data_IF_758924511562
#
_entry.id   IF_758924511562
#
_cell.length_a   1.000
_cell.length_b   1.000
_cell.length_c   1.000
_cell.angle_alpha   90.00
_cell.angle_beta   90.00
_cell.angle_gamma   90.00
#
_symmetry.space_group_name_H-M   'P 1'
#
loop_
_entity.id
_entity.type
_entity.pdbx_description
1 polymer ?
#
# COMPACT_ATOMS: atom_id res chain seq x y z
N UNK A 1 19.58 -28.64 -20.13
CA UNK A 1 19.76 -27.53 -18.95
C UNK A 1 18.62 -26.45 -19.25
N UNK A 2 17.77 -25.62 -18.60
CA UNK A 2 16.70 -24.67 -18.25
C UNK A 2 17.81 -23.41 -17.22
N UNK A 3 17.98 -22.59 -18.06
CA UNK A 3 18.69 -21.50 -17.57
C UNK A 3 17.60 -20.31 -17.05
N UNK A 4 17.24 -20.02 -15.96
CA UNK A 4 16.12 -18.81 -15.43
C UNK A 4 17.11 -17.75 -15.18
N UNK A 5 16.96 -16.74 -15.49
CA UNK A 5 16.93 -15.21 -14.68
C UNK A 5 15.89 -14.41 -14.64
N UNK A 6 16.59 -13.83 -13.11
CA UNK A 6 15.13 -12.41 -12.62
C UNK A 6 16.01 -11.31 -12.45
N UNK A 7 15.39 -10.26 -12.73
CA UNK A 7 15.86 -8.58 -12.70
C UNK A 7 14.73 -7.83 -12.55
N UNK A 8 14.88 -6.94 -11.54
CA UNK A 8 13.64 -5.59 -11.51
C UNK A 8 14.00 -4.64 -12.36
N UNK A 9 15.34 -4.76 -13.17
CA UNK A 9 15.73 -3.48 -13.99
C UNK A 9 16.35 -4.73 -15.21
N UNK A 10 15.58 -4.67 -16.38
CA UNK A 10 15.37 -5.19 -17.76
C UNK A 10 16.27 -4.00 -18.41
N UNK A 11 15.94 -2.75 -18.16
CA UNK A 11 16.34 -1.89 -19.25
C UNK A 11 18.47 -1.40 -18.87
N UNK A 12 19.01 -2.30 -17.94
CA UNK A 12 20.18 -2.26 -17.46
C UNK A 12 20.68 -3.40 -18.51
N UNK A 13 20.08 -4.30 -19.21
CA UNK A 13 20.90 -5.72 -19.25
C UNK A 13 21.31 -5.76 -20.97
N UNK A 14 22.25 -6.12 -21.19
CA UNK A 14 23.04 -6.19 -21.85
C UNK A 14 22.05 -6.53 -23.36
N UNK A 15 21.92 -5.95 -24.59
CA UNK A 15 21.09 -6.35 -25.49
C UNK A 15 21.57 -7.60 -26.05
N UNK A 16 22.63 -7.98 -25.96
CA UNK A 16 23.11 -9.26 -26.88
C UNK A 16 22.70 -10.78 -25.11
N UNK A 17 22.36 -10.33 -24.23
CA UNK A 17 21.71 -11.52 -23.44
C UNK A 17 20.49 -11.83 -24.36
N UNK A 18 19.42 -10.98 -24.88
CA UNK A 18 18.47 -11.02 -24.94
C UNK A 18 17.99 -11.85 -26.57
N UNK A 19 19.09 -12.11 -27.29
CA UNK A 19 19.22 -12.32 -28.25
C UNK A 19 18.73 -13.85 -28.07
N UNK A 20 18.46 -14.81 -29.74
CA UNK A 20 17.66 -15.85 -29.48
C UNK A 20 19.22 -17.22 -29.49
N UNK A 21 18.46 -18.14 -28.55
CA UNK A 21 19.66 -19.32 -28.30
C UNK A 21 19.94 -18.44 -26.79
N UNK A 22 19.74 -17.66 -26.12
CA UNK A 22 20.35 -16.93 -24.47
C UNK A 22 19.29 -16.94 -24.13
N UNK A 23 19.14 -15.69 -23.30
CA UNK A 23 17.55 -15.43 -22.71
C UNK A 23 16.48 -14.92 -23.62
N UNK A 24 16.23 -15.55 -24.56
CA UNK A 24 15.42 -15.38 -25.72
C UNK A 24 13.90 -15.62 -25.15
N UNK A 25 13.54 -15.48 -24.31
CA UNK A 25 11.67 -16.23 -23.26
C UNK A 25 11.75 -14.98 -22.57
N UNK A 26 11.10 -13.80 -22.39
CA UNK A 26 11.07 -13.14 -21.56
C UNK A 26 9.80 -13.02 -20.75
N UNK A 27 9.61 -13.46 -19.69
CA UNK A 27 8.41 -13.05 -18.58
C UNK A 27 7.97 -12.07 -17.87
N UNK A 28 7.28 -11.40 -18.38
CA UNK A 28 7.11 -9.89 -17.13
C UNK A 28 6.43 -10.61 -16.33
N UNK A 29 6.35 -10.25 -15.01
CA UNK A 29 5.57 -10.58 -13.93
C UNK A 29 4.68 -9.40 -13.09
N UNK A 30 3.74 -9.19 -13.19
CA UNK A 30 3.13 -7.65 -13.10
C UNK A 30 2.94 -7.83 -11.67
N UNK A 31 2.33 -6.38 -11.24
CA UNK A 31 1.94 -6.56 -9.73
C UNK A 31 0.14 -7.36 -9.98
N UNK A 32 0.12 -7.82 -8.99
CA UNK A 32 -1.27 -9.17 -8.49
C UNK A 32 -2.36 -8.00 -8.61
N UNK A 33 -3.70 -9.06 -9.19
CA UNK A 33 -4.74 -8.00 -9.41
C UNK A 33 -5.38 -8.95 -7.63
N UNK A 34 -6.25 -7.97 -7.52
CA UNK A 34 -6.93 -8.44 -5.44
C UNK A 34 -7.38 -9.93 -5.79
N UNK A 35 -7.43 -11.02 -6.37
CA UNK A 35 -7.80 -12.67 -6.31
C UNK A 35 -6.39 -12.81 -6.03
N UNK A 36 -5.00 -12.48 -6.55
CA UNK A 36 -3.48 -13.06 -6.36
C UNK A 36 -3.20 -12.45 -5.44
N UNK A 37 -3.66 -11.01 -4.66
CA UNK A 37 -3.56 -10.65 -3.82
C UNK A 37 -3.82 -11.26 -2.29
N UNK A 38 -5.08 -11.91 -2.17
CA UNK A 38 -5.90 -13.12 -1.57
C UNK A 38 -5.01 -14.25 -1.38
N UNK A 39 -4.25 -14.77 -2.48
CA UNK A 39 -3.18 -16.04 -2.23
C UNK A 39 -1.87 -15.71 -1.99
N UNK A 40 -1.25 -14.57 -2.27
CA UNK A 40 0.07 -14.27 -1.73
C UNK A 40 -0.26 -14.02 0.23
N UNK A 41 -1.50 -13.35 0.49
CA UNK A 41 -2.03 -13.29 1.69
C UNK A 41 -2.09 -14.34 2.43
N UNK A 42 -2.61 -15.40 1.80
CA UNK A 42 -3.13 -17.01 2.15
C UNK A 42 -1.89 -18.00 2.43
N UNK A 43 -0.90 -16.98 1.87
CA UNK A 43 0.58 -17.71 1.90
C UNK A 43 1.25 -17.43 2.97
N UNK A 44 1.69 -16.39 2.85
CA UNK A 44 2.26 -15.48 4.46
C UNK A 44 1.98 -15.64 5.55
N UNK A 45 0.36 -15.28 5.33
CA UNK A 45 -0.31 -15.56 7.39
C UNK A 45 -0.16 -17.03 7.34
N UNK A 46 0.17 -18.09 6.49
CA UNK A 46 0.32 -19.49 7.60
C UNK A 46 1.62 -19.61 8.50
N UNK A 47 1.99 -18.66 8.91
CA UNK A 47 3.46 -18.60 9.60
C UNK A 47 2.94 -18.18 10.87
N UNK A 48 1.64 -17.05 10.78
CA UNK A 48 1.73 -16.54 11.97
C UNK A 48 0.73 -16.82 12.54
N UNK A 49 0.04 -16.67 13.71
CA UNK A 49 -1.07 -17.01 14.72
C UNK A 49 -2.39 -15.50 14.12
N UNK A 50 -2.96 -15.55 13.36
CA UNK A 50 -4.79 -14.62 13.17
C UNK A 50 -5.84 -14.96 14.10
N UNK A 51 -6.00 -14.19 14.32
CA UNK A 51 -7.12 -13.65 15.09
C UNK A 51 -8.19 -13.90 14.33
N UNK A 52 -9.66 -14.38 14.87
CA UNK A 52 -10.64 -14.75 14.18
C UNK A 52 -11.47 -13.28 12.95
N UNK A 53 -10.78 -12.03 14.18
CA UNK A 53 -11.74 -10.96 13.38
C UNK A 53 -10.98 -10.69 11.75
N UNK A 54 -9.70 -11.55 11.25
CA UNK A 54 -8.90 -11.33 10.41
C UNK A 54 -9.53 -11.17 8.91
N UNK A 55 -10.12 -10.44 8.28
CA UNK A 55 -10.62 -11.01 6.93
C UNK A 55 -9.74 -10.73 5.76
N UNK A 56 -8.61 -11.60 4.99
CA UNK A 56 -7.42 -11.74 3.83
C UNK A 56 -8.35 -10.73 2.87
N UNK A 57 -9.92 -11.00 2.09
CA UNK A 57 -10.14 -10.63 1.40
C UNK A 57 -10.62 -8.65 1.12
N UNK A 58 -10.64 -8.54 2.42
CA UNK A 58 -10.79 -7.03 2.86
C UNK A 58 -9.56 -6.53 2.87
N UNK A 59 -7.92 -7.25 3.49
CA UNK A 59 -6.48 -6.65 3.58
C UNK A 59 -6.32 -7.08 1.98
N UNK A 60 -6.94 -7.57 1.11
CA UNK A 60 -6.21 -7.23 -0.30
C UNK A 60 -6.89 -6.49 -0.70
N UNK A 61 -8.14 -6.18 -0.57
CA UNK A 61 -9.04 -4.92 -1.16
C UNK A 61 -8.20 -3.65 -0.85
N UNK A 62 -7.94 -3.85 0.69
CA UNK A 62 -7.24 -2.18 0.89
C UNK A 62 -6.26 -2.35 0.49
N UNK A 63 -5.33 -3.03 -0.24
CA UNK A 63 -3.80 -3.11 -0.71
C UNK A 63 -3.63 -3.01 -2.67
N UNK A 64 -4.47 -1.63 -3.00
CA UNK A 64 -4.51 -2.34 -4.30
C UNK A 64 -2.85 -1.99 -4.77
N UNK A 65 -2.36 -2.30 -5.83
CA UNK A 65 -0.81 -1.84 -6.05
C UNK A 65 0.04 -2.62 -5.82
N UNK A 66 -0.09 -3.13 -4.54
CA UNK A 66 1.20 -3.82 -3.29
C UNK A 66 1.72 -5.24 -4.02
N UNK A 67 2.94 -5.11 -4.19
CA UNK A 67 3.28 -6.51 -4.83
C UNK A 67 3.64 -7.51 -4.29
N UNK A 68 4.04 -8.73 -4.35
CA UNK A 68 4.50 -9.65 -3.37
C UNK A 68 5.18 -9.56 -2.34
N UNK A 69 5.98 -8.64 -2.27
CA UNK A 69 6.99 -8.59 -1.10
C UNK A 69 6.72 -7.18 -0.35
N UNK A 70 5.51 -6.30 -1.27
CA UNK A 70 4.88 -5.78 -0.02
C UNK A 70 3.70 -6.00 0.58
N UNK A 71 2.94 -7.25 -0.14
CA UNK A 71 2.44 -8.20 1.12
C UNK A 71 2.71 -9.05 2.11
N UNK A 72 3.89 -9.24 1.90
CA UNK A 72 4.76 -10.17 2.57
C UNK A 72 5.58 -9.24 3.67
N UNK A 73 5.96 -8.27 3.33
CA UNK A 73 6.26 -7.09 4.69
C UNK A 73 5.01 -6.45 5.33
N UNK A 74 3.80 -6.50 4.70
CA UNK A 74 2.59 -6.32 5.57
C UNK A 74 2.34 -6.79 6.44
N UNK A 75 2.29 -8.05 6.36
CA UNK A 75 1.97 -9.31 7.65
C UNK A 75 3.14 -9.37 8.34
N UNK A 76 4.42 -9.08 7.78
CA UNK A 76 5.65 -8.98 8.55
C UNK A 76 5.76 -8.03 9.64
N UNK A 77 5.23 -6.68 9.56
CA UNK A 77 5.01 -5.70 9.83
C UNK A 77 3.64 -5.85 10.70
N UNK A 78 2.27 -6.43 10.69
CA UNK A 78 1.36 -6.59 11.51
C UNK A 78 2.00 -7.79 12.43
N UNK A 79 2.61 -8.65 12.64
CA UNK A 79 3.34 -9.69 13.51
C UNK A 79 4.14 -9.25 14.23
N UNK A 80 5.01 -7.92 13.76
CA UNK A 80 5.99 -7.02 14.62
C UNK A 80 5.11 -6.28 15.78
N UNK A 81 4.20 -5.49 14.89
CA UNK A 81 3.24 -4.78 16.25
C UNK A 81 2.90 -5.19 17.37
N UNK A 82 1.67 -6.87 16.61
CA UNK A 82 1.04 -7.83 17.77
C UNK A 82 2.20 -8.01 18.89
N UNK A 83 3.33 -8.40 18.50
CA UNK A 83 4.69 -8.80 19.83
C UNK A 83 4.79 -7.46 20.27
N UNK A 84 5.15 -6.10 19.92
CA UNK A 84 5.20 -4.99 20.49
C UNK A 84 4.17 -4.61 21.63
N UNK A 85 2.60 -4.93 21.38
CA UNK A 85 1.98 -5.33 22.28
C UNK A 85 1.93 -6.23 23.24
N UNK A 86 2.41 -6.72 22.83
CA UNK A 86 2.46 -8.44 23.98
C UNK A 86 1.51 -9.17 23.34
N UNK A 87 1.22 -9.49 22.38
CA UNK A 87 -0.42 -9.79 21.60
C UNK A 87 0.06 -11.05 21.52
N UNK A 88 -0.76 -12.59 21.85
CA UNK A 88 -0.48 -14.16 21.24
C UNK A 88 -0.67 -14.01 19.67
N UNK A 89 -1.54 -13.65 19.32
CA UNK A 89 -2.62 -13.09 18.09
C UNK A 89 -2.32 -12.10 17.29
N UNK A 90 -2.30 -11.80 16.18
CA UNK A 90 -2.27 -10.66 14.91
C UNK A 90 -3.58 -10.50 14.59
N UNK A 91 -4.26 -9.31 14.97
CA UNK A 91 -5.66 -8.98 14.68
C UNK A 91 -5.75 -8.33 13.77
N UNK A 92 -6.94 -7.55 12.99
CA UNK A 92 -7.33 -6.78 12.17
C UNK A 92 -6.37 -5.00 12.19
N UNK A 93 -6.60 -5.14 13.63
CA UNK A 93 -6.11 -3.65 13.80
C UNK A 93 -4.31 -3.58 13.75
N UNK A 94 -3.68 -4.77 13.66
CA UNK A 94 -2.18 -4.59 13.43
C UNK A 94 -2.13 -4.17 11.94
N UNK A 95 -2.82 -5.10 11.48
CA UNK A 95 -2.90 -5.12 9.77
C UNK A 95 -3.12 -4.16 9.10
N UNK A 96 -4.20 -2.76 9.88
CA UNK A 96 -4.31 -1.47 9.36
C UNK A 96 -3.11 -0.57 9.98
N UNK A 97 -2.89 -1.01 11.32
CA UNK A 97 -1.59 -0.21 11.53
C UNK A 97 -0.20 -0.59 10.65
N UNK A 98 0.17 -1.55 10.54
CA UNK A 98 0.85 -2.13 9.69
C UNK A 98 0.69 -1.36 7.83
N UNK A 99 -0.23 -1.92 7.32
CA UNK A 99 -1.08 -0.69 6.24
C UNK A 99 -0.37 0.83 6.19
N UNK A 100 -1.07 1.27 7.30
CA UNK A 100 -0.52 2.62 7.48
C UNK A 100 0.57 2.43 7.25
N UNK A 101 1.58 2.52 8.30
CA UNK A 101 2.72 2.65 8.02
C UNK A 101 3.29 2.56 6.74
N UNK A 102 3.10 1.34 6.26
CA UNK A 102 3.50 0.97 4.66
C UNK A 102 3.70 2.21 3.45
N UNK A 103 2.22 2.45 3.85
CA UNK A 103 1.30 3.53 2.77
C UNK A 103 1.55 5.25 3.01
N UNK A 104 1.70 5.08 4.26
CA UNK A 104 1.99 6.53 4.84
C UNK A 104 3.10 6.92 5.77
N UNK A 105 4.12 6.03 6.04
CA UNK A 105 5.69 5.77 6.54
C UNK A 105 5.24 6.29 7.88
N UNK A 106 6.38 5.94 8.87
CA UNK A 106 6.35 5.98 10.17
C UNK A 106 6.02 7.60 10.85
N UNK A 107 4.92 7.18 12.17
CA UNK A 107 4.60 8.25 12.92
C UNK A 107 6.20 8.68 13.19
N UNK A 108 5.71 9.92 13.76
CA UNK A 108 6.76 11.05 13.74
C UNK A 108 6.19 11.32 15.52
N UNK A 109 6.36 10.57 16.44
CA UNK A 109 6.11 11.08 17.55
C UNK A 109 6.31 11.75 18.57
N UNK A 110 8.06 12.04 17.91
CA UNK A 110 8.42 13.11 18.73
C UNK A 110 8.41 14.21 18.13
N UNK A 111 7.60 14.44 17.11
CA UNK A 111 7.37 16.45 17.07
C UNK A 111 5.83 16.58 17.26
N UNK A 112 6.24 17.55 18.54
CA UNK A 112 5.16 18.13 18.45
C UNK A 112 4.74 19.25 18.18
N UNK A 113 3.73 19.41 17.75
CA UNK A 113 3.08 20.10 17.01
C UNK A 113 2.38 21.30 18.08
N UNK A 114 2.16 22.54 17.61
CA UNK A 114 1.27 23.08 18.45
C UNK A 114 -0.21 23.43 18.32
N UNK A 115 -1.00 24.07 19.29
CA UNK A 115 -2.61 23.20 18.93
C UNK A 115 -2.76 24.51 17.71
N UNK A 116 -2.23 25.45 17.68
CA UNK A 116 -2.41 26.63 16.23
C UNK A 116 -1.84 25.34 14.95
N UNK A 117 -0.49 24.69 15.21
CA UNK A 117 -0.38 24.14 13.84
C UNK A 117 -1.37 22.98 13.22
N UNK A 118 -1.93 22.03 14.27
CA UNK A 118 -2.48 21.02 14.32
C UNK A 118 -4.22 21.78 14.06
N UNK A 119 -4.53 22.93 14.28
CA UNK A 119 -6.04 23.27 13.85
C UNK A 119 -5.54 23.93 12.42
N UNK A 120 -4.11 24.57 11.92
CA UNK A 120 -4.07 24.55 10.28
C UNK A 120 -4.05 23.54 9.56
N UNK A 121 -3.49 22.42 10.18
CA UNK A 121 -3.25 21.11 9.83
C UNK A 121 -4.67 20.46 9.25
N UNK A 122 -5.63 20.71 10.34
CA UNK A 122 -6.68 19.53 10.27
C UNK A 122 -7.62 20.65 9.53
N UNK A 123 -7.59 21.72 9.11
CA UNK A 123 -8.04 22.90 7.72
C UNK A 123 -7.58 22.23 6.30
N UNK A 124 -6.42 22.68 6.38
CA UNK A 124 -5.98 21.70 4.94
C UNK A 124 -6.48 20.84 4.42
N UNK A 125 -5.86 19.12 6.05
CA UNK A 125 -6.15 18.38 5.51
C UNK A 125 -7.72 17.73 5.29
N UNK A 126 -8.73 18.77 5.74
CA UNK A 126 -10.14 18.56 5.92
C UNK A 126 -10.64 19.38 4.22
N UNK A 127 -9.81 20.45 3.95
CA UNK A 127 -10.25 20.94 2.94
C UNK A 127 -9.91 19.73 1.47
N UNK A 128 -8.86 18.80 1.58
CA UNK A 128 -8.62 17.81 0.65
C UNK A 128 -9.84 16.60 0.87
N UNK A 129 -9.79 16.17 2.12
CA UNK A 129 -11.09 15.15 2.22
C UNK A 129 -12.23 15.86 1.51
N UNK A 130 -12.89 17.05 1.59
CA UNK A 130 -13.69 18.04 1.39
C UNK A 130 -13.76 17.66 -0.46
N UNK A 131 -12.72 18.34 -0.95
CA UNK A 131 -12.69 18.19 -2.26
C UNK A 131 -12.80 17.47 -2.95
N UNK A 132 -12.10 15.96 -2.22
CA UNK A 132 -11.96 14.31 -2.99
C UNK A 132 -13.10 14.05 -2.74
N UNK A 133 -14.54 14.57 -1.62
CA UNK A 133 -15.62 13.63 -1.03
C UNK A 133 -17.03 14.31 -2.66
N UNK A 134 -16.73 15.79 -2.66
CA UNK A 134 -17.58 16.12 -3.92
C UNK A 134 -17.26 16.27 -5.46
N UNK A 135 -16.06 15.70 -5.61
CA UNK A 135 -15.34 15.57 -6.98
C UNK A 135 -16.00 14.38 -7.44
N UNK A 136 -16.54 14.13 -9.02
CA UNK A 136 -17.27 13.34 -9.05
C UNK A 136 -16.08 12.40 -9.79
N UNK A 137 -16.32 11.09 -9.18
CA UNK A 137 -14.93 9.83 -9.93
C UNK A 137 -13.64 9.97 -9.64
N UNK A 138 -13.82 10.78 -8.04
CA UNK A 138 -13.00 11.07 -7.14
C UNK A 138 -12.54 9.11 -6.05
N UNK A 139 -11.53 9.05 -6.37
CA UNK A 139 -10.83 7.91 -5.57
C UNK A 139 -11.47 8.28 -3.58
N UNK A 140 -12.33 7.11 -3.41
CA UNK A 140 -13.02 7.52 -1.61
C UNK A 140 -12.11 7.63 -1.35
N UNK A 141 -12.16 8.71 -0.13
CA UNK A 141 -11.28 9.31 1.31
C UNK A 141 -11.33 8.05 1.93
N UNK A 142 -10.18 7.06 2.16
CA UNK A 142 -9.75 6.22 3.39
C UNK A 142 -9.63 6.58 4.19
N UNK A 143 -8.40 7.55 4.49
CA UNK A 143 -7.92 8.09 6.12
C UNK A 143 -7.45 9.34 5.93
N UNK A 144 -7.95 10.64 6.75
CA UNK A 144 -7.87 11.42 7.11
C UNK A 144 -6.97 11.90 8.51
N UNK A 145 -5.69 11.80 8.55
CA UNK A 145 -4.73 12.34 9.97
C UNK A 145 -4.15 13.38 9.85
N UNK A 146 -3.99 14.36 11.25
CA UNK A 146 -3.27 15.21 11.18
C UNK A 146 -1.60 14.95 12.43
N UNK A 147 -1.92 13.70 12.39
CA UNK A 147 -0.18 12.53 12.68
C UNK A 147 0.82 13.04 11.72
N UNK A 148 1.79 14.20 12.42
CA UNK A 148 3.18 13.75 11.38
C UNK A 148 3.33 12.24 10.77
N UNK A 149 4.00 12.27 9.65
CA UNK A 149 4.44 11.29 9.06
C UNK A 149 5.54 11.67 7.85
N UNK A 150 6.38 10.56 8.15
CA UNK A 150 7.87 11.23 7.24
C UNK A 150 8.18 12.73 7.65
N UNK A 151 7.46 13.61 5.91
CA UNK A 151 7.50 14.59 5.28
C UNK A 151 6.40 15.23 5.75
N UNK A 152 5.06 14.77 6.04
CA UNK A 152 4.05 15.61 5.68
C UNK A 152 3.95 15.87 7.37
N UNK A 153 2.81 16.86 7.64
CA UNK A 153 2.21 17.54 9.01
C UNK A 153 0.52 17.01 9.05
N UNK A 154 0.27 16.30 8.20
CA UNK A 154 -1.15 15.87 8.29
C UNK A 154 -0.92 14.69 7.00
N UNK A 155 -2.10 14.05 6.37
CA UNK A 155 -2.42 13.07 5.23
C UNK A 155 -3.88 13.30 4.97
N UNK A 156 -4.25 13.02 4.20
CA UNK A 156 -5.31 12.45 3.34
C UNK A 156 -5.19 11.58 2.04
N UNK A 157 -5.61 10.60 2.37
CA UNK A 157 -5.32 9.48 1.25
C UNK A 157 -6.70 8.93 1.07
N UNK A 158 -6.43 8.76 -0.13
CA UNK A 158 -7.90 8.15 -1.04
C UNK A 158 -6.98 6.65 -1.35
N UNK A 159 -8.28 5.77 -1.22
CA UNK A 159 -7.87 4.34 -1.89
C UNK A 159 -8.98 4.02 -3.19
N UNK A 160 -8.43 3.55 -4.26
CA UNK A 160 -9.18 2.98 -5.26
C UNK A 160 -10.04 2.21 -4.58
N UNK A 161 -11.21 1.65 -5.31
CA UNK A 161 -12.17 0.22 -5.04
C UNK A 161 -11.52 -0.49 -5.71
N UNK A 162 -11.09 -0.62 -6.19
CA UNK A 162 -10.94 -1.61 -7.27
C UNK A 162 -9.31 -1.37 -8.19
N UNK A 163 -8.84 -2.21 -8.37
CA UNK A 163 -7.23 -2.18 -9.35
C UNK A 163 -7.55 -1.90 -10.85
N UNK A 164 -7.26 -0.39 -10.86
CA UNK A 164 -7.09 0.40 -11.81
C UNK A 164 -6.09 0.10 -13.30
N UNK A 165 -6.46 -0.23 -14.42
CA UNK A 165 -5.64 -0.56 -15.56
C UNK A 165 -5.26 0.79 -16.56
N UNK A 166 -6.16 2.01 -16.38
CA UNK A 166 -6.23 3.29 -17.23
C UNK A 166 -6.81 4.46 -16.38
N UNK A 167 -6.61 5.57 -16.78
CA UNK A 167 -7.06 6.49 -16.11
C UNK A 167 -8.14 7.57 -17.24
N UNK A 168 -9.22 8.18 -16.67
CA UNK A 168 -10.09 8.60 -17.70
C UNK A 168 -9.68 9.90 -17.71
N UNK A 169 -9.83 11.06 -18.48
CA UNK A 169 -9.40 12.45 -18.58
C UNK A 169 -9.93 13.44 -17.69
N UNK A 170 -11.13 12.89 -16.79
CA UNK A 170 -11.90 13.69 -15.57
C UNK A 170 -11.32 13.12 -14.76
N UNK A 171 -10.99 11.90 -14.47
CA UNK A 171 -10.07 11.36 -13.13
C UNK A 171 -9.09 12.39 -12.88
N UNK A 172 -8.14 12.18 -14.29
CA UNK A 172 -6.43 12.99 -14.09
C UNK A 172 -7.19 14.24 -14.08
N UNK A 173 -7.98 15.37 -14.20
CA UNK A 173 -8.28 16.74 -13.74
C UNK A 173 -8.79 16.50 -12.57
N UNK A 174 -9.42 15.57 -12.12
CA UNK A 174 -9.41 15.76 -10.64
C UNK A 174 -8.17 15.76 -9.78
N UNK A 175 -7.55 14.91 -9.97
CA UNK A 175 -6.14 14.42 -9.48
C UNK A 175 -5.04 16.10 -9.30
N UNK A 176 -6.03 17.27 -10.47
CA UNK A 176 -4.96 18.82 -9.99
C UNK A 176 -5.72 19.33 -9.45
N UNK A 177 -6.89 18.98 -8.60
CA UNK A 177 -7.66 19.60 -7.51
C UNK A 177 -6.97 19.19 -6.06
#
# INVERSE_FOLDING_TARGET
VILIAATNRPDVLDPALLRPGRFDRQVVVSTPDKAGRVQILLVHTKKIPLDRDVNVETLAAGTPGFSGADLENLVNEAALQAARQNKDMVTMAEFEFAKDKILMGRERRSMVLSDEQKRITAYHEGGHALAAKLLPKADPVHKVSIIPRGRALGITMQLPEEDRHGYSKTFLRNMLV
#
